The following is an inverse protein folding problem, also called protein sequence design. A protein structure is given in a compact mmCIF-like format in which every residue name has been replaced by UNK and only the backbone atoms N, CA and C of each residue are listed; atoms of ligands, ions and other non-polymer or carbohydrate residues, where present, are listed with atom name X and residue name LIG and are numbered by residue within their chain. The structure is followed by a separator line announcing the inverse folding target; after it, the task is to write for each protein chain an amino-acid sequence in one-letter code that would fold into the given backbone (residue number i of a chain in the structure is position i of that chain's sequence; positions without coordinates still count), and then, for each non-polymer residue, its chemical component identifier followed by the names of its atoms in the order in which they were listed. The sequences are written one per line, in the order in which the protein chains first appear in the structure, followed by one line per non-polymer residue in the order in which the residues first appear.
data_IF_001602020377
#
_entry.id   IF_001602020377
#
_cell.length_a   1.000
_cell.length_b   1.000
_cell.length_c   1.000
_cell.angle_alpha   90.00
_cell.angle_beta   90.00
_cell.angle_gamma   90.00
#
_symmetry.space_group_name_H-M   'P 1'
#
loop_
_entity.id
_entity.type
_entity.pdbx_description
1 polymer ?
#
# COMPACT_ATOMS: atom_id res chain seq x y z
N UNK A 1 14.54 7.47 6.51
CA UNK A 1 14.85 7.62 7.81
C UNK A 1 15.72 7.12 8.16
N UNK A 2 16.24 7.03 9.47
CA UNK A 2 17.63 6.90 9.70
C UNK A 2 18.32 5.89 9.59
N UNK A 3 18.14 5.06 9.33
CA UNK A 3 18.21 3.80 9.01
C UNK A 3 18.49 3.41 7.30
N UNK A 4 17.57 4.61 6.50
CA UNK A 4 18.39 4.66 5.27
C UNK A 4 17.34 3.58 4.19
N UNK A 5 16.40 2.99 5.14
CA UNK A 5 15.33 1.39 4.36
C UNK A 5 14.54 2.04 3.84
N UNK A 6 13.58 3.42 4.05
CA UNK A 6 12.31 3.55 3.87
C UNK A 6 12.26 5.31 3.43
N UNK A 7 11.74 4.99 1.97
CA UNK A 7 11.51 6.48 1.41
C UNK A 7 10.46 7.00 1.37
N UNK A 8 10.16 8.23 1.59
CA UNK A 8 8.93 8.79 1.31
C UNK A 8 9.65 10.45 0.30
N UNK A 9 8.55 11.07 -0.43
CA UNK A 9 9.13 11.93 -1.40
C UNK A 9 8.13 13.28 -1.23
N UNK A 10 9.00 14.41 -1.80
CA UNK A 10 7.72 15.30 -1.69
C UNK A 10 8.04 16.25 -3.04
N UNK A 11 6.75 16.37 -3.80
CA UNK A 11 6.85 16.85 -5.00
C UNK A 11 7.05 18.77 -4.64
N UNK A 12 6.97 19.50 -5.85
CA UNK A 12 7.55 21.05 -5.77
C UNK A 12 6.87 21.95 -5.24
N UNK A 13 5.46 21.43 -4.57
CA UNK A 13 4.23 22.15 -3.89
C UNK A 13 5.06 21.90 -2.41
N UNK A 14 5.75 20.79 -1.58
CA UNK A 14 5.80 20.35 -0.88
C UNK A 14 4.78 19.33 -0.08
N UNK A 15 3.80 19.09 -1.24
CA UNK A 15 2.88 17.99 -0.70
C UNK A 15 3.39 16.46 -0.79
N UNK A 16 3.43 15.46 0.27
CA UNK A 16 3.61 14.30 0.83
C UNK A 16 3.55 13.50 -0.79
N UNK A 17 4.68 12.48 -1.43
CA UNK A 17 4.10 11.81 -1.85
C UNK A 17 4.69 10.35 -1.33
N UNK A 18 3.55 9.59 -1.13
CA UNK A 18 3.66 8.04 -0.21
C UNK A 18 4.46 6.91 -0.85
N UNK A 19 4.40 6.36 -0.45
CA UNK A 19 4.90 5.02 -0.90
C UNK A 19 4.35 3.76 -1.74
N UNK A 20 3.34 4.13 -1.60
CA UNK A 20 2.40 3.31 -2.50
C UNK A 20 2.14 4.45 -4.17
N UNK A 21 2.37 5.52 -4.29
CA UNK A 21 2.99 6.04 -5.63
C UNK A 21 4.17 5.97 -6.15
N UNK A 22 5.14 6.16 -4.94
CA UNK A 22 6.77 5.50 -5.12
C UNK A 22 6.87 3.88 -5.56
N UNK A 23 6.14 2.73 -5.25
CA UNK A 23 5.67 1.47 -5.81
C UNK A 23 5.96 1.93 -7.54
N UNK A 24 4.39 2.26 -7.77
CA UNK A 24 3.45 2.42 -8.88
C UNK A 24 4.61 2.76 -9.66
N UNK A 25 5.29 4.10 -9.33
CA UNK A 25 6.06 4.92 -10.61
C UNK A 25 7.80 4.17 -10.88
N UNK A 26 7.62 3.53 -9.76
CA UNK A 26 9.18 2.06 -9.73
C UNK A 26 8.32 1.23 -11.07
N UNK A 27 7.43 0.19 -11.08
CA UNK A 27 6.91 -0.44 -11.16
C UNK A 27 7.16 0.00 -12.98
N UNK A 28 6.25 1.28 -13.19
CA UNK A 28 6.38 1.20 -14.30
C UNK A 28 7.49 1.90 -15.19
N UNK A 29 8.62 2.66 -14.12
CA UNK A 29 9.80 2.51 -15.12
C UNK A 29 10.40 1.52 -15.12
N UNK A 30 10.33 0.40 -14.30
CA UNK A 30 11.43 -0.65 -14.92
C UNK A 30 11.03 -1.58 -15.93
N UNK A 31 9.87 -1.25 -15.78
CA UNK A 31 9.48 -2.27 -16.96
C UNK A 31 8.94 -1.64 -18.30
N UNK A 32 8.54 0.29 -18.36
CA UNK A 32 8.74 1.01 -19.73
C UNK A 32 9.96 1.38 -20.08
N UNK A 33 11.22 1.58 -19.25
CA UNK A 33 12.15 2.54 -19.61
C UNK A 33 13.15 1.68 -19.72
N UNK A 34 13.19 0.62 -18.52
CA UNK A 34 14.63 -0.73 -18.31
C UNK A 34 14.38 -2.27 -18.61
N UNK A 35 13.10 -1.98 -18.88
CA UNK A 35 12.76 -3.32 -19.91
C UNK A 35 12.84 -4.63 -18.75
N UNK A 36 13.41 -4.22 -17.40
CA UNK A 36 13.15 -5.47 -16.23
C UNK A 36 11.98 -6.36 -16.13
N UNK A 37 11.42 -7.60 -15.94
CA UNK A 37 10.80 -8.64 -15.90
C UNK A 37 10.50 -9.10 -14.74
N UNK A 38 9.88 -9.84 -14.40
CA UNK A 38 9.63 -10.53 -12.95
C UNK A 38 8.52 -9.83 -11.72
N UNK A 39 7.88 -10.57 -11.27
CA UNK A 39 6.60 -10.78 -10.36
C UNK A 39 6.73 -9.62 -9.60
N UNK A 40 5.98 -9.04 -9.12
CA UNK A 40 6.09 -7.70 -8.04
C UNK A 40 5.13 -8.50 -6.39
N UNK A 41 6.00 -7.91 -5.49
CA UNK A 41 5.64 -8.38 -4.06
C UNK A 41 5.23 -7.52 -3.05
N UNK A 42 4.29 -7.46 -2.31
CA UNK A 42 3.79 -6.21 -2.11
C UNK A 42 3.05 -7.11 -0.60
N UNK A 43 2.97 -6.00 0.62
CA UNK A 43 2.62 -5.88 1.71
C UNK A 43 0.81 -6.09 1.87
N UNK A 44 0.31 -6.62 2.62
CA UNK A 44 -0.88 -7.10 2.62
C UNK A 44 -1.46 -4.96 3.25
N UNK A 45 -0.96 -4.53 3.42
CA UNK A 45 -1.52 -3.36 3.28
C UNK A 45 -1.15 -2.02 2.11
N UNK A 46 -0.91 -2.60 1.23
CA UNK A 46 -0.82 -1.46 -0.21
C UNK A 46 -1.42 -1.36 -0.86
N UNK A 47 -1.78 -0.50 -1.67
CA UNK A 47 -3.00 -0.02 -2.31
C UNK A 47 -2.95 -1.32 -3.61
N UNK A 48 -4.59 -1.55 -3.57
CA UNK A 48 -5.16 -2.36 -4.73
C UNK A 48 -4.41 -2.20 -5.71
N UNK A 49 -4.48 -0.48 -6.54
CA UNK A 49 -3.86 -0.21 -7.76
C UNK A 49 -2.64 -0.59 -8.33
N UNK A 50 -2.07 -1.66 -7.60
CA UNK A 50 -0.79 -2.22 -8.00
C UNK A 50 -1.24 -3.64 -8.77
N UNK A 51 -2.03 -4.29 -8.18
CA UNK A 51 -2.42 -5.58 -9.10
C UNK A 51 -2.87 -4.34 -10.21
N UNK A 52 -3.53 -3.41 -10.34
CA UNK A 52 -4.28 -3.09 -11.48
C UNK A 52 -3.35 -2.54 -12.39
N UNK A 53 -2.07 -2.22 -12.04
CA UNK A 53 -0.97 -1.93 -12.72
C UNK A 53 -0.39 -2.89 -13.54
N UNK A 54 -0.08 -4.11 -12.40
CA UNK A 54 0.47 -5.40 -12.54
C UNK A 54 -0.06 -6.22 -14.06
N UNK A 55 -1.61 -5.97 -14.00
CA UNK A 55 -2.71 -6.56 -14.95
C UNK A 55 -2.43 -6.01 -16.01
N UNK A 56 -2.54 -4.19 -15.94
CA UNK A 56 -2.25 -3.77 -17.53
C UNK A 56 -0.61 -3.97 -18.17
N UNK A 57 0.27 -4.42 -17.37
CA UNK A 57 1.47 -4.72 -17.95
C UNK A 57 1.72 -6.35 -18.14
N UNK A 58 0.93 -7.35 -17.72
CA UNK A 58 0.95 -8.41 -18.04
C UNK A 58 2.18 -9.16 -17.00
N UNK A 59 1.90 -8.50 -15.99
CA UNK A 59 2.85 -9.05 -15.16
C UNK A 59 2.08 -9.58 -13.47
N UNK A 60 2.79 -10.44 -12.78
CA UNK A 60 1.62 -10.90 -11.41
C UNK A 60 2.00 -9.89 -10.50
N UNK A 61 0.67 -9.62 -9.54
CA UNK A 61 1.46 -9.21 -8.37
C UNK A 61 1.18 -10.23 -6.68
N UNK A 62 1.81 -10.63 -6.16
CA UNK A 62 1.66 -11.27 -5.37
C UNK A 62 1.61 -10.77 -3.31
N UNK A 63 0.94 -10.60 -2.99
CA UNK A 63 0.26 -10.30 -1.55
C UNK A 63 0.97 -11.21 -0.39
N UNK A 64 1.66 -10.21 0.63
CA UNK A 64 2.32 -11.31 1.22
C UNK A 64 1.80 -10.31 2.63
N UNK A 65 1.98 -11.51 3.77
CA UNK A 65 1.73 -10.42 4.97
C UNK A 65 2.80 -9.53 5.50
N UNK A 66 2.27 -8.86 6.22
CA UNK A 66 3.20 -7.10 6.51
C UNK A 66 4.57 -7.55 7.47
N UNK A 67 5.45 -7.15 6.53
CA UNK A 67 7.14 -7.12 7.13
C UNK A 67 7.74 -7.87 5.97
N UNK A 68 9.03 -7.60 5.83
CA UNK A 68 9.61 -7.41 4.68
C UNK A 68 10.54 -8.61 4.81
N UNK A 69 10.56 -9.28 5.72
CA UNK A 69 11.40 -10.61 5.57
C UNK A 69 10.36 -11.70 4.78
N UNK A 70 8.94 -11.60 4.33
CA UNK A 70 8.23 -12.11 3.76
C UNK A 70 8.03 -11.59 2.09
N UNK A 71 8.51 -10.36 2.13
CA UNK A 71 8.68 -10.22 0.40
C UNK A 71 10.37 -10.51 -0.15
N UNK A 72 11.09 -10.39 0.82
CA UNK A 72 12.32 -10.49 0.59
C UNK A 72 12.46 -11.88 0.36
N UNK A 73 12.37 -12.96 0.83
CA UNK A 73 12.26 -14.11 0.85
C UNK A 73 11.55 -14.75 -0.34
N UNK A 74 10.18 -14.17 -1.14
CA UNK A 74 9.73 -14.55 -2.40
C UNK A 74 10.68 -13.49 -3.23
N UNK A 75 11.33 -12.92 -3.58
CA UNK A 75 12.32 -11.80 -4.00
C UNK A 75 14.02 -13.14 -4.42
N UNK A 76 14.11 -13.45 -3.49
CA UNK A 76 15.13 -14.41 -3.59
C UNK A 76 14.41 -15.93 -4.32
N UNK A 77 13.54 -16.24 -3.90
CA UNK A 77 12.77 -17.39 -4.49
C UNK A 77 12.69 -17.17 -5.83
N UNK A 78 12.32 -16.34 -6.12
CA UNK A 78 11.50 -16.14 -7.66
C UNK A 78 11.50 -15.57 -8.20
N UNK A 79 11.52 -14.94 -9.77
CA UNK A 79 11.83 -14.03 -10.27
C UNK A 79 10.89 -12.62 -10.43
N UNK A 80 11.39 -11.75 -9.67
CA UNK A 80 11.14 -10.57 -9.35
C UNK A 80 11.45 -8.96 -10.01
N UNK A 81 10.56 -8.41 -9.98
CA UNK A 81 10.71 -6.88 -10.64
C UNK A 81 10.80 -5.69 -9.70
N UNK A 82 10.02 -5.93 -8.17
CA UNK A 82 10.06 -5.26 -7.35
C UNK A 82 9.50 -5.98 -6.23
N UNK A 83 9.79 -5.32 -5.01
CA UNK A 83 8.99 -5.60 -3.38
C UNK A 83 8.87 -4.66 -2.79
N UNK A 84 7.85 -3.90 -2.13
CA UNK A 84 7.22 -3.30 -1.68
C UNK A 84 6.39 -3.30 -0.58
N UNK A 85 6.49 -2.20 0.75
CA UNK A 85 5.52 -2.12 1.56
C UNK A 85 5.37 -0.40 1.60
N UNK A 86 4.11 -0.63 2.55
CA UNK A 86 2.87 0.80 2.72
C UNK A 86 4.08 1.59 3.39
N UNK A 87 4.81 1.19 4.78
CA UNK A 87 5.95 2.41 5.23
C UNK A 87 7.27 2.84 4.29
N UNK A 88 7.45 2.10 3.05
CA UNK A 88 8.18 3.20 1.96
C UNK A 88 9.51 2.12 1.87
N UNK A 89 9.77 1.17 2.60
CA UNK A 89 10.50 0.19 2.34
C UNK A 89 10.13 -0.86 1.41
N UNK A 90 11.18 -0.47 0.47
CA UNK A 90 10.98 -1.24 -1.21
C UNK A 90 12.35 -1.62 -1.64
N UNK A 91 12.35 -2.82 -2.50
CA UNK A 91 13.56 -3.57 -3.39
C UNK A 91 13.31 -3.42 -4.69
N UNK A 92 14.33 -3.71 -5.57
CA UNK A 92 14.03 -3.74 -6.92
C UNK A 92 15.14 -4.84 -7.14
N UNK A 93 14.76 -5.66 -7.96
CA UNK A 93 15.61 -6.81 -8.54
C UNK A 93 16.97 -6.66 -9.37
N UNK A 94 16.97 -5.49 -9.57
CA UNK A 94 18.93 -4.65 -10.53
C UNK A 94 19.24 -4.47 -9.47
N UNK A 95 19.09 -4.16 -8.22
CA UNK A 95 19.76 -4.10 -7.09
C UNK A 95 20.17 -5.42 -5.70
N UNK A 96 19.86 -4.89 -4.69
CA UNK A 96 19.67 -6.35 -3.40
C UNK A 96 18.78 -6.70 -3.55
N UNK A 97 17.92 -7.64 -2.67
CA UNK A 97 16.75 -8.02 -2.64
C UNK A 97 16.69 -7.75 -0.66
N UNK A 98 16.92 -6.26 -0.88
CA UNK A 98 16.71 -5.96 0.27
C UNK A 98 16.21 -3.90 0.35
N UNK A 99 15.43 -3.84 1.14
CA UNK A 99 14.96 -1.87 0.96
C UNK A 99 16.45 -1.56 1.54
N UNK A 100 16.34 -0.30 -0.01
CA UNK A 100 17.04 0.54 0.52
C UNK A 100 16.37 1.78 -0.02
N UNK A 101 16.09 2.89 0.65
CA UNK A 101 15.44 4.44 0.38
C UNK A 101 16.81 5.15 -0.71
N UNK A 102 17.40 5.08 -0.35
CA UNK A 102 18.71 6.00 -1.42
C UNK A 102 18.57 5.76 -2.93
N UNK A 103 18.65 4.13 -2.85
CA UNK A 103 18.68 3.41 -4.22
C UNK A 103 17.18 3.85 -4.78
N UNK A 104 16.19 3.60 -4.81
CA UNK A 104 14.84 4.20 -4.76
C UNK A 104 14.77 5.41 -5.04
N UNK A 105 15.12 6.17 -4.44
CA UNK A 105 15.36 7.76 -4.66
C UNK A 105 16.26 8.39 -6.47
N UNK A 106 17.23 7.45 -5.97
CA UNK A 106 18.35 7.69 -6.93
C UNK A 106 17.36 7.42 -8.33
N UNK A 107 16.49 5.91 -8.41
CA UNK A 107 15.87 5.70 -9.24
C UNK A 107 14.42 6.38 -10.09
N UNK A 108 13.89 6.83 -8.80
CA UNK A 108 13.21 7.89 -9.66
C UNK A 108 13.70 9.25 -10.40
N UNK A 109 14.64 10.01 -9.74
CA UNK A 109 15.25 10.93 -10.15
C UNK A 109 16.39 10.46 -11.66
N UNK A 110 16.05 9.33 -11.48
CA UNK A 110 16.67 8.80 -13.19
C UNK A 110 15.73 8.96 -14.06
N UNK A 111 14.51 8.71 -13.34
CA UNK A 111 13.32 8.38 -14.44
C UNK A 111 12.80 9.78 -14.82
N UNK A 112 12.53 10.91 -13.72
CA UNK A 112 12.56 12.04 -14.13
C UNK A 112 13.22 12.78 -14.80
N UNK A 113 14.42 12.57 -14.61
CA UNK A 113 15.97 13.07 -15.62
C UNK A 113 15.31 12.47 -16.92
N UNK A 114 15.19 11.10 -17.24
CA UNK A 114 14.55 10.68 -18.72
C UNK A 114 13.87 11.45 -19.35
N UNK A 115 12.72 11.32 -18.99
CA UNK A 115 11.28 11.43 -19.48
C UNK A 115 11.57 13.01 -19.44
N UNK A 116 11.69 13.79 -18.53
CA UNK A 116 11.86 15.82 -18.55
C UNK A 116 10.73 15.92 -17.74
N UNK A 117 10.42 14.97 -17.08
CA UNK A 117 8.72 15.06 -16.20
C UNK A 117 8.87 15.40 -14.84
N UNK A 118 7.70 16.15 -14.36
CA UNK A 118 7.83 16.13 -12.99
C UNK A 118 7.01 15.08 -12.29
N UNK A 119 7.53 15.30 -10.92
CA UNK A 119 7.01 13.65 -10.06
C UNK A 119 5.11 13.74 -10.20
N UNK A 120 4.85 14.99 -10.29
CA UNK A 120 3.39 15.32 -10.42
C UNK A 120 2.66 14.80 -11.48
N UNK A 121 3.56 14.92 -13.12
CA UNK A 121 3.25 14.75 -14.30
C UNK A 121 3.25 13.40 -14.09
N UNK A 122 4.29 12.04 -13.73
CA UNK A 122 4.51 11.16 -13.84
C UNK A 122 3.50 10.19 -13.35
N UNK A 123 2.64 10.76 -11.82
CA UNK A 123 1.96 10.44 -10.83
C UNK A 123 0.51 10.27 -11.68
N UNK A 124 0.23 11.58 -12.57
CA UNK A 124 -0.84 11.70 -13.31
C UNK A 124 -0.94 11.02 -14.33
N UNK A 125 -0.08 10.15 -15.02
CA UNK A 125 0.07 9.23 -15.81
C UNK A 125 -0.49 8.11 -15.45
N UNK A 126 0.33 8.17 -14.02
CA UNK A 126 -0.44 6.58 -13.20
C UNK A 126 -1.75 6.54 -13.59
N UNK A 127 -2.47 7.71 -12.67
CA UNK A 127 -4.20 7.96 -12.58
C UNK A 127 -4.41 7.44 -14.00
N UNK A 128 -3.82 8.38 -14.87
CA UNK A 128 -4.54 7.54 -16.42
C UNK A 128 -4.84 6.70 -16.56
N UNK A 129 -3.92 5.84 -16.21
CA UNK A 129 -3.86 4.24 -16.42
C UNK A 129 -4.73 3.70 -15.79
N UNK A 130 -4.78 3.91 -14.62
CA UNK A 130 -5.38 2.64 -13.29
C UNK A 130 -6.12 3.74 -12.69
N UNK A 131 -6.31 4.91 -12.59
CA UNK A 131 -7.92 5.83 -11.97
C UNK A 131 -6.84 6.44 -10.52
N UNK A 132 -7.48 7.87 -10.34
CA UNK A 132 -6.74 8.09 -8.90
C UNK A 132 -7.25 7.02 -7.52
N UNK A 133 -6.53 7.25 -6.62
CA UNK A 133 -6.47 6.80 -5.36
C UNK A 133 -6.05 7.68 -4.18
N UNK A 134 -6.90 7.25 -2.70
CA UNK A 134 -5.39 8.03 -1.72
C UNK A 134 -6.00 6.91 -0.66
N UNK A 135 -5.08 7.07 0.36
CA UNK A 135 -4.89 5.94 1.20
C UNK A 135 -4.22 6.90 2.71
N UNK A 136 -5.21 6.47 4.24
CA UNK A 136 -4.31 6.58 4.88
C UNK A 136 -4.74 5.64 6.06
N UNK A 137 -4.21 6.19 7.57
CA UNK A 137 -4.43 5.23 8.48
C UNK A 137 -4.98 6.27 9.83
N UNK A 138 -5.28 5.04 10.50
CA UNK A 138 -5.90 5.38 12.14
C UNK A 138 -5.04 4.87 12.55
N UNK A 139 -4.35 5.37 13.55
CA UNK A 139 -3.49 4.78 14.95
C UNK A 139 -4.48 4.37 15.93
N UNK A 140 -5.39 3.55 16.34
CA UNK A 140 -6.58 3.58 17.64
C UNK A 140 -6.17 3.18 18.99
N UNK A 141 -5.49 3.66 19.90
CA UNK A 141 -5.17 3.32 21.67
C UNK A 141 -6.07 3.06 22.22
N UNK A 142 -6.22 1.68 22.62
CA UNK A 142 -7.63 0.94 23.36
C UNK A 142 -7.35 0.39 24.28
N UNK A 143 -7.58 -0.18 25.69
CA UNK A 143 -7.49 -0.85 26.29
C UNK A 143 -7.69 -2.22 25.39
N UNK A 144 -6.64 -3.90 26.04
CA UNK A 144 -6.60 -4.72 25.43
C UNK A 144 -7.46 -5.33 24.97
N UNK A 145 -9.03 -5.31 26.47
CA UNK A 145 -10.04 -6.39 26.11
C UNK A 145 -11.19 -5.56 25.18
N UNK A 146 -11.11 -4.38 25.12
CA UNK A 146 -11.70 -4.00 23.71
C UNK A 146 -11.06 -4.29 22.35
N UNK A 147 -9.48 -4.28 22.01
CA UNK A 147 -9.05 -4.87 20.85
C UNK A 147 -9.45 -5.97 20.70
N UNK A 148 -9.42 -7.00 22.01
CA UNK A 148 -9.65 -8.10 21.76
C UNK A 148 -11.03 -8.83 20.89
N UNK A 149 -12.15 -7.85 21.51
CA UNK A 149 -13.74 -7.70 21.13
C UNK A 149 -13.85 -7.63 19.78
N UNK A 150 -13.32 -6.58 19.41
CA UNK A 150 -13.55 -5.86 18.05
C UNK A 150 -12.40 -7.04 16.96
N UNK A 151 -11.72 -7.33 17.07
CA UNK A 151 -10.69 -8.61 16.46
C UNK A 151 -11.68 -9.97 16.52
N UNK A 152 -12.43 -10.23 17.64
CA UNK A 152 -13.23 -11.11 17.35
C UNK A 152 -14.44 -11.19 16.36
N UNK A 153 -15.16 -9.80 16.49
CA UNK A 153 -15.96 -9.55 15.61
C UNK A 153 -15.46 -9.48 14.26
N UNK A 154 -14.05 -9.19 13.62
CA UNK A 154 -13.94 -9.05 12.57
C UNK A 154 -13.92 -10.69 12.57
N UNK A 155 -12.91 -11.58 12.85
CA UNK A 155 -13.21 -12.97 12.68
C UNK A 155 -14.15 -13.76 12.34
N UNK A 156 -15.40 -13.66 12.75
CA UNK A 156 -16.86 -14.05 12.74
C UNK A 156 -17.21 -13.12 11.76
N UNK A 157 -16.92 -12.34 11.02
CA UNK A 157 -17.45 -11.75 10.21
C UNK A 157 -18.62 -10.38 10.17
N UNK A 158 -18.82 -10.17 11.45
CA UNK A 158 -19.39 -9.39 12.16
C UNK A 158 -20.10 -8.40 11.01
N UNK A 159 -19.19 -7.61 11.07
CA UNK A 159 -19.19 -6.09 10.63
C UNK A 159 -19.54 -6.35 8.84
N UNK A 160 -21.00 -6.31 8.66
CA UNK A 160 -21.62 -6.11 7.15
C UNK A 160 -21.51 -4.53 6.30
N UNK A 161 -21.29 -3.71 7.51
CA UNK A 161 -20.98 -2.02 6.97
C UNK A 161 -20.34 -1.71 7.61
N UNK A 162 -19.47 -0.62 7.41
CA UNK A 162 -19.41 0.63 8.09
C UNK A 162 -19.95 2.32 7.99
N UNK A 163 -20.50 2.04 8.95
CA UNK A 163 -21.76 3.37 8.45
C UNK A 163 -22.41 2.85 7.34
N UNK A 164 -22.54 3.85 5.98
CA UNK A 164 -23.20 3.89 5.03
C UNK A 164 -22.17 2.71 3.52
N UNK A 165 -21.21 1.85 3.92
CA UNK A 165 -20.30 1.73 3.42
C UNK A 165 -20.93 0.13 3.71
N UNK A 166 -21.26 -0.39 2.79
CA UNK A 166 -21.83 -1.82 2.79
C UNK A 166 -20.63 -3.21 2.34
N UNK A 167 -20.35 -3.97 3.04
CA UNK A 167 -18.86 -4.53 2.80
C UNK A 167 -19.13 -6.06 2.11
N UNK A 168 -18.82 -5.72 0.66
CA UNK A 168 -18.89 -6.90 -0.17
C UNK A 168 -18.23 -7.92 -0.15
N UNK A 169 -16.49 -8.26 0.47
CA UNK A 169 -15.91 -9.30 0.57
C UNK A 169 -14.94 -8.97 1.99
N UNK A 170 -14.50 -10.01 2.30
CA UNK A 170 -13.45 -9.77 3.26
C UNK A 170 -11.91 -11.02 2.95
N UNK A 171 -11.02 -10.06 2.88
CA UNK A 171 -9.64 -10.99 3.03
C UNK A 171 -8.87 -11.03 4.17
N UNK A 172 -7.89 -12.02 4.52
CA UNK A 172 -7.47 -12.17 6.39
C UNK A 172 -5.87 -12.87 6.04
N UNK A 173 -5.54 -12.26 4.56
CA UNK A 173 -4.08 -12.55 4.78
C UNK A 173 -3.12 -12.03 5.80
N UNK A 174 -2.85 -11.01 6.29
CA UNK A 174 -2.60 -10.27 8.08
C UNK A 174 -3.58 -9.35 8.76
N UNK A 175 -4.76 -9.65 9.11
CA UNK A 175 -5.38 -8.54 9.40
C UNK A 175 -7.15 -9.13 8.76
N UNK A 176 -8.00 -7.97 8.62
CA UNK A 176 -8.92 -7.84 7.85
C UNK A 176 -9.09 -6.70 7.45
N UNK A 177 -9.22 -7.18 5.90
CA UNK A 177 -9.13 -6.25 4.78
C UNK A 177 -10.76 -6.36 4.13
N UNK A 178 -11.63 -5.59 4.71
CA UNK A 178 -12.89 -5.57 4.35
C UNK A 178 -13.17 -5.00 2.96
N UNK A 179 -13.68 -5.55 1.96
CA UNK A 179 -14.04 -4.37 0.54
C UNK A 179 -14.73 -4.43 0.42
N UNK A 180 -15.07 -3.14 0.04
CA UNK A 180 -16.20 -2.17 -0.31
C UNK A 180 -16.52 -1.80 -1.36
N UNK A 181 -17.60 -1.46 -1.87
CA UNK A 181 -17.51 -0.58 -3.33
C UNK A 181 -16.54 -0.10 -4.09
N UNK A 182 -16.82 -0.24 -5.50
CA UNK A 182 -15.94 1.20 -5.68
C UNK A 182 -14.50 0.94 -5.83
N UNK A 183 -13.49 -0.21 -5.83
CA UNK A 183 -12.04 -0.05 -5.51
C UNK A 183 -11.37 0.55 -4.18
N UNK A 184 -12.44 0.65 -2.74
CA UNK A 184 -12.67 0.86 -1.84
C UNK A 184 -12.34 -0.49 -0.76
N UNK A 185 -11.60 0.09 0.38
CA UNK A 185 -11.67 -0.83 0.72
C UNK A 185 -11.17 -0.78 2.49
N UNK A 186 -11.42 -1.07 3.62
CA UNK A 186 -10.65 -0.81 4.60
C UNK A 186 -10.36 -1.95 5.62
N UNK A 187 -9.12 -1.72 6.30
CA UNK A 187 -8.05 -3.54 6.98
C UNK A 187 -8.24 -2.59 8.49
N UNK A 188 -8.51 -3.43 9.26
CA UNK A 188 -8.19 -3.79 10.67
C UNK A 188 -7.45 -4.19 11.09
N UNK A 189 -5.99 -4.09 11.75
CA UNK A 189 -5.10 -4.83 11.99
C UNK A 189 -4.74 -4.76 13.30
N UNK A 190 -4.25 -5.70 14.22
CA UNK A 190 -4.29 -5.54 15.09
C UNK A 190 -2.09 -5.19 15.36
N UNK A 191 -1.79 -3.99 16.32
CA UNK A 191 -0.20 -3.86 16.58
C UNK A 191 0.06 -5.07 17.48
N UNK A 192 1.14 -5.83 16.95
CA UNK A 192 1.85 -6.79 17.44
C UNK A 192 2.73 -6.72 18.61
N UNK A 193 3.17 -5.10 18.67
CA UNK A 193 3.83 -4.49 19.52
C UNK A 193 3.42 -3.70 20.38
N UNK A 194 2.08 -3.11 20.12
CA UNK A 194 2.18 -1.42 20.72
C UNK A 194 0.16 -1.76 20.91
N UNK A 195 -0.17 -1.34 22.16
CA UNK A 195 -1.63 -1.35 22.66
C UNK A 195 -2.48 -0.87 21.62
N UNK A 196 -2.59 -0.67 20.30
CA UNK A 196 -3.20 -0.66 19.01
C UNK A 196 -4.02 -0.89 18.56
N UNK A 197 -4.61 -0.51 17.66
CA UNK A 197 -5.46 -0.90 16.66
C UNK A 197 -4.99 -0.21 15.30
N UNK A 198 -4.98 -0.90 14.45
CA UNK A 198 -4.06 0.27 13.02
C UNK A 198 -5.12 -0.29 12.44
N UNK A 199 -6.13 0.95 11.44
CA UNK A 199 -6.95 1.07 10.87
C UNK A 199 -6.90 1.64 9.76
N UNK A 200 -6.51 0.96 8.80
CA UNK A 200 -5.70 1.57 6.96
C UNK A 200 -7.32 1.41 6.31
N UNK A 201 -7.28 2.38 4.88
CA UNK A 201 -8.38 2.79 4.00
C UNK A 201 -7.95 3.15 3.06
N UNK A 202 -8.28 2.86 1.81
CA UNK A 202 -8.11 3.00 0.57
C UNK A 202 -9.62 3.64 -0.32
N UNK A 203 -9.75 4.65 -0.73
CA UNK A 203 -10.30 5.33 -1.62
C UNK A 203 -10.27 6.02 -2.67
N UNK A 204 -11.00 6.47 -3.68
CA UNK A 204 -10.69 7.29 -4.75
C UNK A 204 -10.06 8.59 -5.08
N UNK A 205 -10.19 9.43 -3.53
CA UNK A 205 -10.22 10.59 -3.19
C UNK A 205 -9.60 10.68 -1.33
N UNK A 206 -8.92 11.45 -1.20
CA UNK A 206 -8.79 11.82 0.51
C UNK A 206 -9.74 12.05 1.42
N UNK A 207 -10.80 13.07 0.60
CA UNK A 207 -12.48 13.16 1.23
C UNK A 207 -12.45 11.76 1.36
N UNK A 208 -13.43 11.11 0.60
CA UNK A 208 -13.36 9.57 0.86
C UNK A 208 -12.63 8.88 1.98
N UNK A 209 -11.36 8.91 1.32
CA UNK A 209 -10.44 7.82 2.71
C UNK A 209 -10.97 8.17 3.70
N UNK A 210 -10.92 9.10 4.57
CA UNK A 210 -10.82 10.20 5.71
C UNK A 210 -12.78 9.93 5.78
N UNK A 211 -13.59 9.72 5.42
CA UNK A 211 -14.84 9.22 5.64
C UNK A 211 -15.04 8.13 6.24
N UNK A 212 -14.20 7.28 5.34
CA UNK A 212 -14.61 5.50 5.65
C UNK A 212 -13.92 5.17 6.62
N UNK A 213 -12.62 6.05 7.38
CA UNK A 213 -11.99 6.41 8.19
C UNK A 213 -12.64 6.35 9.60
N UNK A 214 -13.19 7.20 9.59
CA UNK A 214 -14.41 7.54 10.41
C UNK A 214 -15.31 7.05 10.43
N UNK A 215 -15.75 6.74 9.80
CA UNK A 215 -17.46 5.57 9.87
C UNK A 215 -16.69 4.30 10.32
N UNK A 216 -16.04 3.55 9.92
CA UNK A 216 -15.45 2.59 10.26
C UNK A 216 -14.68 3.08 11.82
N UNK A 217 -14.35 3.71 12.43
CA UNK A 217 -14.17 4.28 13.76
C UNK A 217 -15.07 4.47 14.59
N UNK A 218 -16.19 5.16 13.90
CA UNK A 218 -17.75 5.37 14.85
C UNK A 218 -18.48 3.56 15.04
N UNK A 219 -18.05 2.67 14.01
CA UNK A 219 -18.73 1.43 13.92
C UNK A 219 -17.99 0.57 14.94
N UNK A 220 -16.70 0.14 14.84
CA UNK A 220 -15.67 -0.36 15.75
C UNK A 220 -15.78 -0.18 17.42
N UNK A 221 -16.15 0.94 17.30
CA UNK A 221 -16.13 2.34 19.08
C UNK A 221 -17.60 2.11 19.63
N UNK A 222 -18.76 1.65 19.07
CA UNK A 222 -19.86 1.20 19.29
C UNK A 222 -20.44 -0.16 20.07
#
# INVERSE_FOLDING_TARGET
DGDADRIGLFNAKGEFVDSHHIILLLIRYLVEHKGVKGNVYTSFSCTSKIKNLCDHYGIENHVTKIGFKYICKEMIENESLLGGEESGGIAVSTHIPERDGIWMGLIIWEYMAKTGKSLDELIQEIYDMIGSFAMDRYDLRMPEEQKLSIIEKCKVAEYKSFGEYTVSGTETIDGYKFVLSDDSWVMIRPSGTEPLLRVYAQAATAQETIAILDATKATILA
#
